data_IF_270648378367
#
_entry.id   IF_270648378367
#
_cell.length_a   1.000
_cell.length_b   1.000
_cell.length_c   1.000
_cell.angle_alpha   90.00
_cell.angle_beta   90.00
_cell.angle_gamma   90.00
#
_symmetry.space_group_name_H-M   'P 1'
#
loop_
_entity.id
_entity.type
_entity.pdbx_description
1 polymer ?
#
# COMPACT_ATOMS: atom_id res chain seq x y z
N UNK A 1 12.55 43.45 20.22
CA UNK A 1 13.25 42.42 21.40
C UNK A 1 13.06 41.44 22.02
N UNK A 2 14.09 40.92 22.35
CA UNK A 2 14.66 39.60 22.56
C UNK A 2 13.43 38.73 23.06
N UNK A 3 12.49 38.73 24.07
CA UNK A 3 11.53 38.13 24.29
C UNK A 3 10.44 37.54 23.68
N UNK A 4 10.40 38.35 22.63
CA UNK A 4 9.14 38.34 21.62
C UNK A 4 10.10 37.09 20.85
N UNK A 5 11.15 37.77 20.27
CA UNK A 5 11.87 36.05 19.30
C UNK A 5 12.08 34.88 19.82
N UNK A 6 12.11 34.98 21.33
CA UNK A 6 12.16 33.69 21.77
C UNK A 6 10.79 32.78 22.05
N UNK A 7 9.78 33.94 22.14
CA UNK A 7 8.29 33.12 22.30
C UNK A 7 7.74 32.92 20.67
N UNK A 8 8.00 33.38 19.89
CA UNK A 8 7.46 33.01 18.53
C UNK A 8 8.72 31.95 18.19
N UNK A 9 9.97 31.73 18.38
CA UNK A 9 10.75 30.26 18.83
C UNK A 9 9.95 28.93 18.97
N UNK A 10 9.78 29.29 20.32
CA UNK A 10 8.69 28.52 21.25
C UNK A 10 7.22 28.15 20.56
N UNK A 11 6.89 28.33 19.91
CA UNK A 11 5.16 28.81 19.09
C UNK A 11 5.75 27.42 18.62
N UNK A 12 6.35 28.17 17.27
CA UNK A 12 7.19 27.00 16.23
C UNK A 12 7.16 26.02 16.45
N UNK A 13 8.05 25.70 17.37
CA UNK A 13 8.65 24.48 18.11
C UNK A 13 7.96 23.92 18.10
N UNK A 14 6.24 24.29 19.37
CA UNK A 14 5.40 23.50 19.76
C UNK A 14 4.55 23.14 18.54
N UNK A 15 4.04 23.80 16.95
CA UNK A 15 3.49 23.67 15.83
C UNK A 15 3.76 22.39 15.14
N UNK A 16 5.33 22.52 15.25
CA UNK A 16 6.21 21.33 14.84
C UNK A 16 5.76 19.96 15.46
N UNK A 17 6.07 19.86 16.81
CA UNK A 17 5.83 19.34 17.19
C UNK A 17 4.63 18.33 17.10
N UNK A 18 3.44 19.57 17.13
CA UNK A 18 2.13 19.18 16.73
C UNK A 18 1.78 18.36 15.64
N UNK A 19 2.26 18.66 14.74
CA UNK A 19 2.22 18.35 13.02
C UNK A 19 2.70 17.01 13.20
N UNK A 20 4.32 16.72 14.08
CA UNK A 20 4.90 15.15 13.96
C UNK A 20 3.61 14.42 14.89
N UNK A 21 3.46 14.94 15.83
CA UNK A 21 2.25 14.36 16.65
C UNK A 21 1.03 13.71 16.22
N UNK A 22 0.47 14.75 15.02
CA UNK A 22 -0.61 14.12 14.47
C UNK A 22 -0.14 13.23 13.25
N UNK A 23 0.66 13.30 12.80
CA UNK A 23 1.27 12.79 11.66
C UNK A 23 1.73 11.12 12.49
N UNK A 24 2.27 10.97 13.55
CA UNK A 24 2.25 9.44 14.42
C UNK A 24 0.86 9.25 14.71
N UNK A 25 -0.52 9.59 14.72
CA UNK A 25 -1.13 9.23 15.11
C UNK A 25 -1.84 8.69 13.98
N UNK A 26 -2.27 9.77 13.16
CA UNK A 26 -2.39 8.82 11.93
C UNK A 26 -2.32 7.67 10.89
N UNK A 27 -1.01 7.08 11.22
CA UNK A 27 0.26 6.56 10.86
C UNK A 27 -0.11 5.29 11.70
N UNK A 28 -0.28 5.70 13.35
CA UNK A 28 -0.99 4.60 14.20
C UNK A 28 -2.26 4.28 13.67
N UNK A 29 -3.07 4.82 13.59
CA UNK A 29 -4.27 4.57 13.17
C UNK A 29 -4.90 3.90 11.86
N UNK A 30 -4.11 4.00 11.19
CA UNK A 30 -3.76 3.11 9.60
C UNK A 30 -2.82 1.72 9.95
N UNK A 31 -2.35 1.99 10.90
CA UNK A 31 -1.28 0.66 11.28
C UNK A 31 -2.06 -0.17 12.25
N UNK A 32 -2.89 -0.13 13.27
CA UNK A 32 -3.78 -0.65 13.75
C UNK A 32 -4.96 -1.20 13.26
N UNK A 33 -5.46 -0.60 11.48
CA UNK A 33 -6.42 -1.11 10.80
C UNK A 33 -6.37 -2.14 10.11
N UNK A 34 -5.15 -2.32 9.84
CA UNK A 34 -4.35 -3.59 9.37
C UNK A 34 -4.26 -4.94 10.34
N UNK A 35 -4.20 -4.40 11.72
CA UNK A 35 -4.43 -5.74 13.04
C UNK A 35 -5.26 -5.92 13.70
N UNK A 36 -6.20 -4.99 13.20
CA UNK A 36 -7.56 -5.59 13.93
C UNK A 36 -8.54 -6.99 12.95
N UNK A 37 -8.18 -6.85 11.56
CA UNK A 37 -8.65 -7.59 10.50
C UNK A 37 -8.55 -9.27 11.05
N UNK A 38 -7.28 -9.36 11.69
CA UNK A 38 -6.86 -10.67 12.54
C UNK A 38 -7.91 -11.16 13.88
N UNK A 39 -8.92 -10.55 14.22
CA UNK A 39 -9.12 -10.40 15.84
C UNK A 39 -10.62 -11.17 15.93
N UNK A 40 -11.40 -10.96 15.30
CA UNK A 40 -13.10 -10.68 14.57
C UNK A 40 -13.67 -11.89 13.44
N UNK A 41 -12.92 -13.12 13.28
CA UNK A 41 -13.82 -13.78 13.01
C UNK A 41 -13.81 -15.07 13.46
N UNK A 42 -14.46 -15.90 14.59
CA UNK A 42 -15.55 -17.16 14.81
C UNK A 42 -16.85 -16.82 14.37
N UNK A 43 -16.80 -17.54 13.92
CA UNK A 43 -17.88 -18.54 12.89
C UNK A 43 -18.15 -18.21 11.22
N UNK A 44 -17.38 -18.65 10.53
CA UNK A 44 -18.26 -19.27 9.31
C UNK A 44 -17.16 -20.25 8.28
N UNK A 45 -17.44 -21.29 8.68
CA UNK A 45 -16.33 -22.37 8.08
C UNK A 45 -15.83 -22.09 6.23
N UNK A 46 -14.60 -21.18 5.84
CA UNK A 46 -13.66 -21.81 4.91
C UNK A 46 -12.28 -21.28 5.43
N UNK A 47 -11.50 -22.21 5.17
CA UNK A 47 -10.17 -22.64 5.42
C UNK A 47 -9.26 -21.43 4.98
N UNK A 48 -8.86 -20.36 5.68
CA UNK A 48 -7.83 -19.33 5.14
C UNK A 48 -6.83 -20.09 5.71
N UNK A 49 -6.20 -21.52 5.08
CA UNK A 49 -4.58 -21.30 5.00
C UNK A 49 -3.98 -20.00 4.81
N UNK A 50 -3.14 -19.82 5.61
CA UNK A 50 -2.05 -18.55 5.75
C UNK A 50 -1.27 -19.04 5.86
N UNK A 51 -0.19 -19.78 4.27
CA UNK A 51 0.83 -20.36 4.53
C UNK A 51 1.30 -18.70 3.71
N UNK A 52 2.53 -18.75 4.45
CA UNK A 52 3.77 -17.99 4.23
C UNK A 52 3.67 -18.09 2.65
N UNK A 53 2.95 -18.05 1.86
CA UNK A 53 3.38 -17.73 0.45
C UNK A 53 4.78 -17.07 -0.09
N UNK A 54 5.93 -17.57 -0.54
CA UNK A 54 6.89 -17.24 -0.86
C UNK A 54 6.46 -16.10 -2.16
N UNK A 55 7.02 -14.76 -1.54
CA UNK A 55 6.53 -13.45 -2.55
C UNK A 55 6.90 -13.99 -4.08
N UNK A 56 7.70 -14.85 -4.43
CA UNK A 56 7.49 -15.59 -6.05
C UNK A 56 6.46 -16.22 -6.05
N UNK A 57 5.40 -16.58 -5.28
CA UNK A 57 4.27 -17.39 -5.53
C UNK A 57 3.22 -16.56 -5.53
N UNK A 58 3.14 -15.53 -5.54
CA UNK A 58 1.60 -14.75 -5.47
C UNK A 58 1.48 -14.58 -7.13
N UNK A 59 -0.39 -15.15 -7.07
CA UNK A 59 -0.72 -15.05 -8.37
C UNK A 59 -1.24 -13.84 -9.22
N UNK A 60 -1.66 -13.67 -10.11
CA UNK A 60 -2.09 -12.47 -10.65
C UNK A 60 -3.63 -12.40 -10.25
N UNK A 61 -4.16 -11.18 -9.72
CA UNK A 61 -5.51 -11.42 -9.20
C UNK A 61 -6.57 -11.57 -10.37
N UNK A 62 -5.87 -10.84 -11.80
CA UNK A 62 -7.16 -10.74 -12.49
C UNK A 62 -7.30 -11.92 -13.12
N UNK A 63 -5.90 -12.65 -13.96
CA UNK A 63 -6.46 -14.25 -13.94
C UNK A 63 -6.54 -15.33 -13.23
N UNK A 64 -5.44 -15.38 -12.22
CA UNK A 64 -5.78 -16.31 -10.93
C UNK A 64 -4.61 -17.30 -11.27
N UNK A 65 -4.08 -17.50 -12.81
CA UNK A 65 -3.50 -18.40 -13.39
C UNK A 65 -1.54 -18.47 -13.14
N UNK A 66 -1.24 -17.16 -13.77
CA UNK A 66 0.24 -16.73 -14.39
C UNK A 66 0.63 -15.98 -12.91
N UNK A 67 1.44 -16.08 -12.24
CA UNK A 67 2.41 -15.48 -11.68
C UNK A 67 2.80 -13.94 -11.76
N UNK A 68 2.65 -13.22 -10.59
CA UNK A 68 2.68 -11.48 -10.48
C UNK A 68 4.36 -11.17 -10.94
N UNK A 69 4.16 -11.06 -12.39
CA UNK A 69 5.71 -10.25 -12.68
C UNK A 69 5.75 -9.15 -13.68
N UNK A 70 4.81 -8.14 -12.95
CA UNK A 70 4.83 -6.79 -13.92
C UNK A 70 4.71 -5.66 -12.49
N UNK A 71 4.71 -4.63 -12.58
CA UNK A 71 4.51 -3.34 -11.61
C UNK A 71 3.74 -2.50 -12.40
N UNK A 72 2.75 -1.45 -11.76
CA UNK A 72 2.27 -0.47 -12.45
C UNK A 72 2.52 0.97 -12.24
N UNK A 73 3.55 1.35 -13.37
CA UNK A 73 4.06 2.52 -13.08
C UNK A 73 3.29 3.63 -12.42
N UNK A 74 4.07 4.44 -10.91
CA UNK A 74 3.53 5.66 -10.46
C UNK A 74 2.95 5.06 -8.84
N UNK A 75 2.14 3.96 -9.22
CA UNK A 75 1.65 3.27 -8.05
C UNK A 75 2.27 2.33 -7.15
N UNK A 76 3.13 1.38 -8.16
CA UNK A 76 3.84 0.55 -7.66
C UNK A 76 3.11 -0.86 -7.32
N UNK A 77 1.84 -0.86 -7.51
CA UNK A 77 1.60 -2.42 -7.09
C UNK A 77 2.02 -3.72 -7.90
N UNK A 78 2.29 -4.59 -7.48
CA UNK A 78 2.79 -5.58 -8.22
C UNK A 78 1.47 -6.40 -7.60
N UNK A 79 0.31 -6.29 -8.25
CA UNK A 79 -0.44 -7.31 -8.54
C UNK A 79 -1.42 -8.19 -9.67
N UNK A 80 -0.61 -8.23 -10.89
CA UNK A 80 -0.91 -8.51 -12.45
C UNK A 80 0.32 -9.34 -12.46
N UNK A 81 -0.29 -10.23 -14.05
CA UNK A 81 0.84 -10.77 -14.98
C UNK A 81 1.05 -9.72 -15.68
N UNK A 82 2.14 -9.48 -16.53
CA UNK A 82 2.35 -8.73 -17.81
C UNK A 82 1.53 -8.52 -18.71
N UNK A 83 0.56 -10.10 -19.21
CA UNK A 83 -0.66 -9.57 -20.33
C UNK A 83 -1.51 -9.17 -19.02
N UNK A 84 -2.17 -9.05 -18.25
CA UNK A 84 -3.29 -8.36 -18.04
C UNK A 84 -2.80 -6.88 -17.14
N UNK A 85 -2.07 -6.68 -17.09
CA UNK A 85 -1.54 -5.42 -16.73
C UNK A 85 -1.68 -4.65 -18.08
N UNK A 86 -1.02 -5.27 -19.07
CA UNK A 86 -1.12 -4.21 -20.79
C UNK A 86 -3.13 -4.26 -21.01
N UNK A 87 -3.60 -5.87 -20.91
CA UNK A 87 -4.77 -4.99 -21.27
C UNK A 87 -6.06 -3.85 -20.03
N UNK A 88 -5.39 -4.09 -18.75
CA UNK A 88 -6.04 -3.27 -17.89
C UNK A 88 -5.40 -1.68 -18.14
N UNK A 89 -4.10 -1.31 -18.86
CA UNK A 89 -3.60 -0.38 -19.41
C UNK A 89 -4.95 0.27 -20.57
N UNK A 90 -5.14 -0.87 -21.61
CA UNK A 90 -6.04 -0.41 -22.66
C UNK A 90 -7.46 -0.60 -22.03
N UNK A 91 -7.57 -1.21 -21.49
CA UNK A 91 -9.22 -1.20 -20.73
C UNK A 91 -9.52 0.09 -19.90
N UNK A 92 -8.99 -0.32 -18.26
CA UNK A 92 -10.16 0.22 -17.21
C UNK A 92 -8.68 1.76 -17.18
N UNK A 93 -7.97 1.40 -17.33
CA UNK A 93 -6.64 2.63 -17.15
C UNK A 93 -6.54 2.87 -15.97
N UNK A 94 -6.99 1.64 -14.69
CA UNK A 94 -6.72 1.97 -13.32
C UNK A 94 -6.00 0.45 -12.36
N UNK A 95 -5.35 0.72 -11.49
CA UNK A 95 -4.99 -0.26 -10.55
C UNK A 95 -6.08 -1.10 -9.81
N UNK A 96 -5.80 -2.81 -9.76
CA UNK A 96 -7.02 -2.90 -9.51
C UNK A 96 -7.02 -3.06 -7.45
N UNK A 97 -5.88 -2.24 -7.20
CA UNK A 97 -5.73 -2.71 -5.62
C UNK A 97 -5.97 -0.98 -5.22
N UNK A 98 -5.39 0.59 -5.77
CA UNK A 98 -5.62 1.23 -5.38
C UNK A 98 -5.80 2.77 -6.52
N UNK A 99 -6.88 1.73 -7.50
CA UNK A 99 -7.67 2.82 -8.78
C UNK A 99 -6.49 3.77 -8.94
N UNK A 100 -5.60 3.64 -9.15
CA UNK A 100 -4.93 5.03 -9.01
C UNK A 100 -4.45 4.64 -11.22
N UNK A 101 -4.36 5.37 -11.68
CA UNK A 101 -4.19 5.21 -13.76
C UNK A 101 -2.74 4.56 -13.76
N UNK A 102 -3.09 3.55 -14.62
CA UNK A 102 -1.83 3.35 -15.03
C UNK A 102 -1.54 3.47 -15.95
N UNK A 103 -0.66 4.38 -15.74
CA UNK A 103 0.08 5.24 -16.58
C UNK A 103 1.74 4.64 -17.60
N UNK A 104 2.17 3.27 -16.69
CA UNK A 104 2.84 2.08 -17.52
C UNK A 104 2.80 1.50 -17.26
N UNK A 105 3.15 -0.14 -17.60
CA UNK A 105 3.32 -1.21 -17.34
C UNK A 105 5.01 -1.45 -17.52
N UNK A 106 5.17 -1.94 -16.39
CA UNK A 106 7.23 -2.65 -16.05
C UNK A 106 7.36 -3.86 -15.68
N UNK A 107 8.14 -4.80 -16.64
CA UNK A 107 7.73 -6.25 -16.14
C UNK A 107 9.15 -5.80 -14.83
N UNK A 108 8.73 -6.87 -13.98
CA UNK A 108 9.56 -7.04 -13.02
C UNK A 108 10.40 -8.59 -12.98
N UNK A 109 11.64 -8.22 -12.68
CA UNK A 109 12.63 -9.89 -12.43
C UNK A 109 12.65 -9.79 -10.76
N UNK A 110 12.03 -10.68 -10.27
CA UNK A 110 12.64 -10.87 -8.79
C UNK A 110 13.79 -12.26 -8.86
N UNK A 111 15.12 -11.48 -8.52
CA UNK A 111 16.04 -12.70 -8.46
C UNK A 111 15.62 -13.56 -7.29
N UNK A 112 16.41 -14.48 -7.30
CA UNK A 112 16.08 -15.60 -6.44
C UNK A 112 17.33 -16.15 -5.34
#
# INVERSE_FOLDING_TARGET
DLRGQMEQMQREMLELRNTVKSCIDMQLHFQKSVTQDFSRSGSSAEQRVETKKDPLQRKCCVCLEMPVDSLLYRCGHMCTCLKCAHELQWSSKKCPICMAPIVDVVRAFLDS
#
